data_IF_151656862384
#
_entry.id   IF_151656862384
#
_cell.length_a   1.000
_cell.length_b   1.000
_cell.length_c   1.000
_cell.angle_alpha   90.00
_cell.angle_beta   90.00
_cell.angle_gamma   90.00
#
_symmetry.space_group_name_H-M   'P 1'
#
loop_
_entity.id
_entity.type
_entity.pdbx_description
1 polymer ?
#
# COMPACT_ATOMS: atom_id res chain seq x y z
N UNK A 1 -11.78 -71.22 -50.05
CA UNK A 1 -12.87 -71.46 -48.92
C UNK A 1 -13.52 -71.23 -47.90
N UNK A 2 -14.43 -71.39 -48.17
CA UNK A 2 -15.64 -71.12 -46.76
C UNK A 2 -15.26 -69.48 -45.21
N UNK A 3 -15.73 -69.14 -45.16
CA UNK A 3 -17.50 -68.73 -45.03
C UNK A 3 -17.96 -67.27 -44.34
N UNK A 4 -18.84 -66.86 -44.62
CA UNK A 4 -19.79 -66.00 -44.08
C UNK A 4 -20.39 -66.18 -42.67
N UNK A 5 -20.85 -65.62 -41.46
CA UNK A 5 -21.93 -64.42 -42.20
C UNK A 5 -22.00 -63.71 -40.71
N UNK A 6 -23.44 -62.79 -40.92
CA UNK A 6 -24.19 -61.54 -39.86
C UNK A 6 -23.34 -60.80 -39.30
N UNK A 7 -23.80 -59.38 -39.29
CA UNK A 7 -25.29 -58.80 -39.41
C UNK A 7 -25.99 -58.78 -38.01
N UNK A 8 -25.84 -57.27 -37.37
CA UNK A 8 -27.31 -57.02 -36.98
C UNK A 8 -27.11 -55.45 -36.60
N UNK A 9 -28.03 -54.41 -36.74
CA UNK A 9 -28.80 -52.80 -36.65
C UNK A 9 -29.46 -52.80 -35.05
N UNK A 10 -29.45 -51.63 -34.38
CA UNK A 10 -30.20 -50.40 -35.03
C UNK A 10 -29.60 -49.18 -34.00
N UNK A 11 -30.83 -48.40 -34.16
CA UNK A 11 -31.17 -46.79 -34.32
C UNK A 11 -30.82 -46.01 -32.79
N UNK A 12 -30.87 -44.77 -33.13
CA UNK A 12 -31.71 -43.88 -33.20
C UNK A 12 -31.33 -42.50 -33.68
N UNK A 13 -31.46 -42.03 -34.79
CA UNK A 13 -32.73 -40.67 -34.85
C UNK A 13 -32.14 -39.33 -33.74
N UNK A 14 -31.60 -38.10 -34.12
CA UNK A 14 -31.48 -37.23 -35.47
C UNK A 14 -32.34 -36.03 -35.09
N UNK A 15 -31.79 -34.82 -35.47
CA UNK A 15 -32.50 -33.59 -35.30
C UNK A 15 -32.12 -32.12 -34.66
N UNK A 16 -31.08 -31.56 -34.78
CA UNK A 16 -31.32 -30.75 -35.73
C UNK A 16 -31.60 -29.47 -35.21
N UNK A 17 -31.06 -28.52 -34.55
CA UNK A 17 -31.50 -27.06 -34.97
C UNK A 17 -30.16 -26.12 -34.72
N UNK A 18 -30.23 -25.56 -35.85
CA UNK A 18 -29.38 -24.28 -35.91
C UNK A 18 -29.89 -22.81 -35.03
N UNK A 19 -29.15 -22.50 -34.18
CA UNK A 19 -29.68 -21.33 -33.66
C UNK A 19 -28.27 -20.04 -33.90
N UNK A 20 -28.96 -18.89 -34.06
CA UNK A 20 -28.05 -17.61 -35.06
C UNK A 20 -27.26 -17.27 -33.94
N UNK A 21 -26.47 -16.07 -34.98
CA UNK A 21 -25.81 -14.76 -34.19
C UNK A 21 -26.38 -13.70 -33.66
N UNK A 22 -27.20 -13.24 -32.47
CA UNK A 22 -27.01 -12.17 -32.34
C UNK A 22 -27.19 -11.79 -30.34
N UNK A 23 -26.42 -11.26 -30.15
CA UNK A 23 -26.24 -10.39 -28.60
C UNK A 23 -24.75 -9.61 -29.11
N UNK A 24 -24.79 -8.49 -29.22
CA UNK A 24 -24.03 -7.12 -29.22
C UNK A 24 -25.30 -5.86 -29.19
N UNK A 25 -25.54 -5.48 -28.46
CA UNK A 25 -26.49 -4.66 -27.82
C UNK A 25 -28.23 -4.66 -28.02
N UNK A 26 -28.24 -4.85 -26.15
CA UNK A 26 -29.40 -3.73 -26.45
C UNK A 26 -29.14 -3.19 -24.74
N UNK A 27 -29.14 -2.06 -23.99
CA UNK A 27 -29.66 -1.44 -23.19
C UNK A 27 -30.76 -1.88 -22.20
N UNK A 28 -30.85 -2.11 -21.20
CA UNK A 28 -31.46 -2.41 -20.09
C UNK A 28 -30.73 -1.47 -19.05
N UNK A 29 -31.19 -0.21 -18.87
CA UNK A 29 -30.51 0.46 -17.87
C UNK A 29 -30.72 0.33 -16.67
N UNK A 30 -29.75 -0.34 -15.97
CA UNK A 30 -29.93 -0.79 -14.63
C UNK A 30 -29.23 0.09 -13.84
N UNK A 31 -30.18 1.16 -13.92
CA UNK A 31 -29.71 2.62 -13.17
C UNK A 31 -29.65 2.77 -11.71
N UNK A 32 -30.79 1.55 -11.01
CA UNK A 32 -30.78 1.42 -9.83
C UNK A 32 -29.12 0.16 -9.41
N UNK A 33 -28.68 -0.75 -10.05
CA UNK A 33 -27.80 -1.34 -10.17
C UNK A 33 -26.76 -0.42 -10.49
N UNK A 34 -26.85 0.72 -11.22
CA UNK A 34 -25.49 1.35 -11.24
C UNK A 34 -25.30 2.39 -10.24
N UNK A 35 -26.74 3.09 -9.87
CA UNK A 35 -26.32 3.57 -8.72
C UNK A 35 -26.27 2.95 -7.09
N UNK A 36 -26.34 1.69 -7.30
CA UNK A 36 -26.09 1.03 -5.45
C UNK A 36 -24.75 0.58 -6.15
N UNK A 37 -24.41 0.57 -7.01
CA UNK A 37 -23.23 0.47 -7.46
C UNK A 37 -22.27 1.44 -7.02
N UNK A 38 -22.55 2.97 -7.28
CA UNK A 38 -22.08 4.13 -7.44
C UNK A 38 -22.00 4.55 -5.64
N UNK A 39 -23.27 3.85 -5.27
CA UNK A 39 -23.12 4.34 -3.55
C UNK A 39 -22.13 3.34 -2.76
N UNK A 40 -22.06 2.29 -3.32
CA UNK A 40 -20.98 1.27 -2.75
C UNK A 40 -19.39 1.45 -2.92
N UNK A 41 -19.34 2.25 -4.13
CA UNK A 41 -17.80 2.86 -4.90
C UNK A 41 -17.59 4.17 -3.99
N UNK A 42 -18.53 4.92 -3.75
CA UNK A 42 -18.36 6.33 -3.37
C UNK A 42 -18.45 6.37 -1.84
N UNK A 43 -18.69 5.26 -1.23
CA UNK A 43 -18.74 5.16 0.33
C UNK A 43 -19.36 6.46 1.18
N UNK A 44 -19.44 6.23 2.66
CA UNK A 44 -19.94 6.87 3.56
C UNK A 44 -19.54 8.04 3.72
N UNK A 45 -18.28 8.52 2.67
CA UNK A 45 -17.29 9.57 3.41
C UNK A 45 -17.42 10.08 1.98
N UNK A 46 -18.18 10.28 1.21
CA UNK A 46 -17.92 11.21 -0.20
C UNK A 46 -18.32 12.85 0.43
N UNK A 47 -16.96 13.36 0.62
CA UNK A 47 -17.78 14.83 1.00
C UNK A 47 -18.12 15.87 0.19
N UNK A 48 -19.43 16.25 0.01
CA UNK A 48 -20.25 16.63 -0.90
C UNK A 48 -19.32 18.34 -1.41
N UNK A 49 -18.48 18.47 -0.86
CA UNK A 49 -17.64 19.73 -0.87
C UNK A 49 -16.64 19.17 -1.58
N UNK A 50 -15.98 18.33 -1.52
CA UNK A 50 -15.42 16.97 -2.51
C UNK A 50 -15.52 16.90 -4.07
N UNK A 51 -16.86 16.35 -4.17
CA UNK A 51 -17.71 16.14 -5.19
C UNK A 51 -18.29 17.21 -5.80
N UNK A 52 -18.32 18.58 -5.17
CA UNK A 52 -18.72 20.46 -5.70
C UNK A 52 -17.55 20.39 -6.52
N UNK A 53 -16.12 20.75 -5.67
CA UNK A 53 -14.96 21.08 -6.13
C UNK A 53 -14.69 19.98 -7.45
N UNK A 54 -15.03 19.04 -7.87
CA UNK A 54 -14.43 17.94 -8.72
C UNK A 54 -15.82 18.19 -9.80
N UNK A 55 -16.19 18.44 -9.95
CA UNK A 55 -17.69 18.73 -10.75
C UNK A 55 -17.95 20.10 -10.87
N UNK A 56 -17.35 20.70 -10.52
CA UNK A 56 -17.04 22.36 -10.46
C UNK A 56 -16.63 22.09 -12.19
N UNK A 57 -17.24 23.29 -13.08
CA UNK A 57 -16.88 22.97 -14.57
C UNK A 57 -14.88 24.38 -13.90
N UNK A 58 -14.16 23.67 -14.50
CA UNK A 58 -13.20 24.55 -14.56
C UNK A 58 -13.51 25.70 -15.82
N UNK A 59 -14.11 26.79 -14.78
CA UNK A 59 -14.64 27.92 -15.65
C UNK A 59 -12.70 29.25 -16.03
N UNK A 60 -12.19 28.12 -16.82
CA UNK A 60 -11.17 28.86 -17.60
C UNK A 60 -11.50 30.46 -17.82
N UNK A 61 -11.15 31.32 -17.01
CA UNK A 61 -11.45 32.88 -16.69
C UNK A 61 -10.59 33.27 -17.66
N UNK A 62 -10.83 33.92 -19.03
CA UNK A 62 -9.78 34.32 -20.23
C UNK A 62 -8.67 35.35 -19.78
N UNK A 63 -10.02 36.30 -18.62
CA UNK A 63 -9.10 37.22 -18.36
C UNK A 63 -8.32 37.54 -17.22
N UNK A 64 -8.01 36.11 -16.74
CA UNK A 64 -7.01 35.89 -16.02
C UNK A 64 -5.71 35.34 -16.49
N UNK A 65 -5.78 35.03 -17.44
CA UNK A 65 -5.12 34.00 -18.31
C UNK A 65 -3.63 34.97 -18.40
N UNK A 66 -3.50 36.25 -17.91
CA UNK A 66 -2.49 37.11 -18.45
C UNK A 66 -2.33 37.80 -17.52
N UNK A 67 -2.65 37.39 -16.05
CA UNK A 67 -2.52 37.89 -14.54
C UNK A 67 -2.44 36.37 -13.70
N UNK A 68 -1.96 35.72 -14.40
CA UNK A 68 -1.98 34.36 -13.62
C UNK A 68 -0.17 34.62 -13.59
N UNK A 69 0.13 35.06 -11.91
CA UNK A 69 1.65 34.89 -11.48
C UNK A 69 2.67 35.13 -12.48
N UNK A 70 2.63 36.28 -13.28
CA UNK A 70 4.47 36.97 -13.87
C UNK A 70 4.46 37.46 -12.92
N UNK A 71 4.46 38.09 -11.88
CA UNK A 71 4.74 38.77 -10.68
C UNK A 71 4.97 38.60 -9.15
N UNK A 72 4.19 36.99 -9.21
CA UNK A 72 4.12 36.69 -7.66
C UNK A 72 5.68 36.20 -7.42
N UNK A 73 6.26 36.47 -6.20
CA UNK A 73 7.34 35.80 -5.80
C UNK A 73 6.92 34.55 -4.88
N UNK A 74 6.83 33.40 -5.77
CA UNK A 74 6.41 31.87 -5.31
C UNK A 74 6.73 32.26 -4.04
N UNK A 75 6.23 31.76 -2.60
CA UNK A 75 6.99 31.67 -1.32
C UNK A 75 7.63 30.36 -1.66
N UNK A 76 8.55 29.61 -0.94
CA UNK A 76 9.24 28.86 -1.12
C UNK A 76 8.71 27.39 -0.81
N UNK A 77 8.76 26.54 -1.55
CA UNK A 77 7.86 25.61 -1.69
C UNK A 77 7.79 25.20 -0.47
N UNK A 78 6.47 25.28 0.57
CA UNK A 78 6.46 24.66 1.84
C UNK A 78 6.40 23.08 1.08
N UNK A 79 6.72 21.90 1.88
CA UNK A 79 6.65 20.86 1.89
C UNK A 79 5.50 20.28 1.63
N UNK A 80 5.09 19.70 0.79
CA UNK A 80 3.38 19.49 -0.53
C UNK A 80 2.75 18.96 1.71
N UNK A 81 2.09 19.66 2.12
CA UNK A 81 1.14 19.16 3.77
C UNK A 81 1.25 17.89 3.95
N UNK A 82 1.18 16.93 2.05
CA UNK A 82 0.68 15.72 3.04
C UNK A 82 -0.68 15.50 2.88
N UNK A 83 -1.43 15.87 3.03
CA UNK A 83 -2.74 16.82 3.69
C UNK A 83 -3.68 15.51 2.00
N UNK A 84 -3.11 13.84 2.73
CA UNK A 84 -4.65 13.15 2.46
C UNK A 84 -5.94 13.19 3.05
N UNK A 85 -6.68 13.44 2.47
CA UNK A 85 -8.30 12.91 3.02
C UNK A 85 -7.73 11.92 4.27
N UNK A 86 -8.30 12.80 5.57
CA UNK A 86 -9.03 11.98 6.48
C UNK A 86 -9.01 10.28 5.93
N UNK A 87 -8.47 9.37 6.76
CA UNK A 87 -9.05 7.62 6.01
C UNK A 87 -10.03 7.43 7.05
N UNK A 88 -11.56 7.97 6.41
CA UNK A 88 -12.53 7.54 6.92
C UNK A 88 -13.15 6.17 6.98
N UNK A 89 -11.73 5.04 7.07
CA UNK A 89 -11.84 4.05 6.53
C UNK A 89 -12.27 3.46 5.08
N UNK A 90 -12.18 2.61 4.69
CA UNK A 90 -13.08 1.07 4.39
C UNK A 90 -14.15 0.73 4.76
N UNK A 91 -15.49 0.44 4.45
CA UNK A 91 -16.20 -0.30 5.04
C UNK A 91 -15.84 -1.46 4.66
N UNK A 92 -14.90 -2.34 5.34
CA UNK A 92 -13.85 -3.44 5.43
C UNK A 92 -12.74 -2.87 4.92
N UNK A 93 -11.99 -2.25 5.63
CA UNK A 93 -10.67 -2.32 6.22
C UNK A 93 -9.91 -3.95 5.74
N UNK A 94 -8.76 -4.21 5.67
CA UNK A 94 -8.38 -5.15 5.21
C UNK A 94 -8.96 -6.20 6.56
N UNK A 95 -10.07 -6.92 5.37
CA UNK A 95 -10.46 -7.23 6.63
C UNK A 95 -10.07 -7.99 8.32
N UNK A 96 -10.74 -7.38 9.33
CA UNK A 96 -10.09 -8.11 10.72
C UNK A 96 -10.59 -9.58 10.26
N UNK A 97 -11.31 -9.97 9.40
CA UNK A 97 -11.11 -11.98 9.04
C UNK A 97 -9.81 -12.05 8.13
N UNK A 98 -9.54 -11.28 7.51
CA UNK A 98 -8.11 -11.93 6.81
C UNK A 98 -7.46 -11.67 7.67
N UNK A 99 -6.55 -11.13 8.91
CA UNK A 99 -6.21 -11.08 9.35
C UNK A 99 -5.52 -11.77 10.67
N UNK A 100 -7.28 -11.95 11.34
CA UNK A 100 -7.82 -13.21 12.73
C UNK A 100 -7.40 -14.29 11.70
N UNK A 101 -7.72 -15.22 10.43
CA UNK A 101 -7.29 -15.75 9.73
C UNK A 101 -5.58 -16.04 9.88
N UNK A 102 -5.03 -15.26 9.59
CA UNK A 102 -3.64 -15.48 9.67
C UNK A 102 -2.74 -15.24 11.23
N UNK A 103 -3.85 -15.94 12.08
CA UNK A 103 -3.04 -16.34 13.51
C UNK A 103 -2.04 -15.55 14.24
N UNK A 104 -2.20 -14.09 14.40
CA UNK A 104 -1.27 -12.87 14.43
C UNK A 104 -1.22 -13.05 15.63
N UNK A 105 0.26 -12.80 15.56
CA UNK A 105 1.21 -12.90 16.94
C UNK A 105 0.84 -11.48 17.48
N UNK A 106 0.70 -11.32 19.00
CA UNK A 106 0.48 -10.25 19.56
C UNK A 106 2.26 -9.98 19.66
N UNK A 107 2.43 -8.51 19.22
CA UNK A 107 3.88 -7.89 19.17
C UNK A 107 3.99 -7.71 21.26
N UNK A 108 4.85 -8.04 21.98
CA UNK A 108 5.72 -7.49 23.23
C UNK A 108 5.34 -5.72 23.70
N UNK A 109 4.96 -5.43 24.54
CA UNK A 109 4.77 -4.16 25.10
C UNK A 109 6.07 -3.58 24.57
N UNK A 110 5.86 -2.18 23.72
CA UNK A 110 7.10 -1.83 23.42
C UNK A 110 7.71 -1.21 24.64
N UNK A 111 9.24 -1.20 24.32
CA UNK A 111 10.40 -1.01 25.12
C UNK A 111 10.80 0.77 25.01
N UNK A 112 11.17 1.44 26.44
CA UNK A 112 10.85 2.61 25.86
C UNK A 112 12.43 3.61 25.96
N UNK A 113 12.59 4.10 24.79
CA UNK A 113 14.03 3.95 24.74
C UNK A 113 13.98 5.87 24.77
N UNK A 114 15.40 5.64 25.68
CA UNK A 114 15.43 6.78 26.73
C UNK A 114 16.04 8.14 24.99
N UNK A 115 15.58 9.18 25.77
CA UNK A 115 15.48 10.04 24.41
C UNK A 115 17.41 10.29 24.59
N UNK A 116 18.22 10.20 25.25
CA UNK A 116 19.79 10.43 25.53
C UNK A 116 20.46 9.02 24.82
N UNK A 117 19.54 7.58 24.72
CA UNK A 117 20.05 6.57 24.17
C UNK A 117 19.89 6.58 22.37
N UNK A 118 18.93 7.53 22.21
CA UNK A 118 18.31 7.50 20.41
C UNK A 118 18.88 8.54 19.52
N UNK A 119 19.96 8.40 19.19
CA UNK A 119 21.04 9.42 18.26
C UNK A 119 20.15 10.29 17.58
N UNK A 120 19.06 9.22 16.87
CA UNK A 120 18.31 9.90 15.32
C UNK A 120 16.95 10.05 15.98
N UNK A 121 16.25 10.34 16.95
CA UNK A 121 15.16 10.45 17.44
C UNK A 121 14.66 12.25 17.40
N UNK A 122 13.47 12.35 17.54
CA UNK A 122 12.81 13.90 17.72
C UNK A 122 13.02 14.48 16.64
N UNK A 123 13.52 15.74 16.58
CA UNK A 123 13.32 16.76 16.01
C UNK A 123 14.50 16.51 14.84
N UNK A 124 15.51 15.56 14.97
CA UNK A 124 16.66 15.06 14.05
C UNK A 124 15.90 14.12 12.84
N UNK A 125 14.56 13.94 12.92
CA UNK A 125 13.73 12.61 12.11
C UNK A 125 14.41 12.97 10.71
N UNK A 126 14.76 12.22 10.18
CA UNK A 126 14.92 12.37 8.24
C UNK A 126 13.08 12.64 7.74
N UNK A 127 13.25 14.21 7.20
CA UNK A 127 12.02 14.59 6.14
C UNK A 127 11.55 13.65 4.77
N UNK A 128 13.05 13.30 4.45
CA UNK A 128 12.66 12.02 3.27
C UNK A 128 13.03 10.67 3.56
N UNK A 129 12.44 10.55 2.66
CA UNK A 129 13.10 8.87 2.61
C UNK A 129 13.87 8.39 2.24
N UNK A 130 15.14 9.30 1.61
CA UNK A 130 16.15 8.81 1.51
C UNK A 130 16.93 9.33 2.79
N UNK A 131 16.63 10.37 3.79
CA UNK A 131 17.33 10.53 4.81
C UNK A 131 16.66 9.21 5.80
N UNK A 132 15.58 8.68 5.73
CA UNK A 132 14.99 8.02 6.88
C UNK A 132 15.66 6.51 6.49
N UNK A 133 16.55 6.04 5.14
CA UNK A 133 16.83 5.04 5.08
C UNK A 133 17.98 5.18 5.34
N UNK A 134 18.83 6.47 5.18
CA UNK A 134 20.02 6.83 6.05
C UNK A 134 20.26 6.58 7.52
N UNK A 135 19.28 7.36 8.16
CA UNK A 135 18.93 7.53 9.29
C UNK A 135 19.13 5.99 10.12
N UNK A 136 18.15 5.37 9.26
CA UNK A 136 17.83 4.03 10.27
C UNK A 136 19.45 3.00 9.93
N UNK A 137 20.51 3.19 9.22
CA UNK A 137 21.98 3.22 9.30
C UNK A 137 21.74 1.17 8.64
N UNK A 138 20.56 1.05 7.35
CA UNK A 138 20.73 0.24 6.97
C UNK A 138 22.30 -0.32 6.45
N UNK A 139 22.76 -0.89 7.06
CA UNK A 139 23.84 -1.36 6.76
C UNK A 139 24.03 -2.03 5.22
N UNK A 140 24.23 -1.18 4.96
CA UNK A 140 24.83 -1.40 2.83
C UNK A 140 24.75 -2.61 2.53
N UNK A 141 24.76 -3.82 2.96
CA UNK A 141 25.83 -5.03 3.29
C UNK A 141 27.07 -4.68 3.34
N UNK A 142 27.57 -5.70 2.16
CA UNK A 142 29.17 -5.56 2.73
C UNK A 142 29.82 -4.77 1.13
N UNK A 143 29.08 -3.58 1.57
CA UNK A 143 29.59 -2.14 0.30
C UNK A 143 28.78 -1.21 0.57
N UNK A 144 29.21 -0.19 -0.22
CA UNK A 144 29.06 1.31 -0.65
C UNK A 144 27.52 1.25 -1.06
N UNK A 145 26.28 1.48 -0.80
CA UNK A 145 25.51 2.05 -1.90
C UNK A 145 25.71 3.58 -1.51
N UNK A 146 26.25 3.62 -3.07
CA UNK A 146 26.38 5.30 -3.60
C UNK A 146 25.18 5.64 -4.33
N UNK A 147 24.46 4.53 -4.71
CA UNK A 147 23.13 4.98 -5.64
C UNK A 147 22.03 5.58 -4.89
N UNK A 148 21.12 6.55 -5.63
CA UNK A 148 20.50 7.64 -5.07
C UNK A 148 18.93 6.61 -4.73
N UNK A 149 18.24 7.02 -4.03
CA UNK A 149 17.16 6.51 -4.10
C UNK A 149 16.25 6.81 -5.17
N UNK A 150 15.57 6.08 -6.06
CA UNK A 150 14.48 6.32 -7.30
C UNK A 150 13.05 6.11 -6.54
N UNK A 151 12.10 7.27 -6.80
CA UNK A 151 11.13 7.47 -6.33
C UNK A 151 9.92 7.27 -7.24
N UNK A 152 9.03 6.29 -6.99
CA UNK A 152 7.71 6.34 -7.36
C UNK A 152 7.03 4.87 -7.31
N UNK A 153 5.69 5.43 -7.04
CA UNK A 153 4.67 4.29 -6.65
C UNK A 153 4.84 2.95 -6.67
N UNK A 154 5.22 2.64 -8.08
CA UNK A 154 6.20 1.37 -8.70
C UNK A 154 6.69 0.66 -7.22
N UNK A 155 7.22 1.07 -6.36
CA UNK A 155 8.29 0.48 -5.58
C UNK A 155 7.31 0.04 -4.36
N UNK A 156 6.51 0.52 -4.39
CA UNK A 156 5.35 -0.35 -3.52
C UNK A 156 4.94 -1.83 -3.58
N UNK A 157 4.94 -2.14 -4.66
CA UNK A 157 4.54 -3.55 -5.34
C UNK A 157 6.41 -4.44 -5.29
N UNK A 158 7.26 -3.62 -5.26
CA UNK A 158 8.78 -4.44 -5.29
C UNK A 158 9.20 -4.40 -3.74
N UNK A 159 8.29 -3.91 -2.72
CA UNK A 159 8.94 -4.22 -1.03
C UNK A 159 9.23 -6.15 -1.12
N UNK A 160 9.93 -6.32 -0.19
CA UNK A 160 10.18 -7.89 0.20
C UNK A 160 9.20 -8.45 0.52
N UNK A 161 8.98 -9.27 0.38
CA UNK A 161 7.87 -10.83 0.54
C UNK A 161 7.38 -10.46 2.30
N UNK A 162 8.34 -10.78 2.81
CA UNK A 162 8.28 -10.37 4.16
C UNK A 162 7.34 -9.36 4.91
N UNK A 163 7.48 -7.96 4.34
CA UNK A 163 7.48 -6.78 4.28
C UNK A 163 6.66 -5.70 3.20
N UNK A 164 5.14 -6.30 2.96
CA UNK A 164 4.61 -5.63 2.00
C UNK A 164 3.94 -4.18 2.70
N UNK A 165 3.43 -3.28 1.74
CA UNK A 165 2.33 -2.55 2.24
C UNK A 165 1.37 -3.28 2.77
N UNK A 166 0.68 -2.65 3.63
CA UNK A 166 -0.20 -3.30 4.43
C UNK A 166 -1.56 -3.17 3.46
N UNK A 167 -2.44 -4.36 4.08
CA UNK A 167 -3.47 -4.65 3.00
C UNK A 167 -4.72 -3.57 2.86
N UNK A 168 -5.12 -2.78 1.82
CA UNK A 168 -5.79 -1.26 1.57
C UNK A 168 -5.07 -0.39 2.01
N UNK A 169 -3.97 -0.43 2.38
CA UNK A 169 -3.05 0.74 2.43
C UNK A 169 -2.54 1.61 1.60
N UNK A 170 -3.05 2.70 1.88
CA UNK A 170 -2.77 4.08 0.42
C UNK A 170 -1.30 4.36 0.47
N UNK A 171 -0.58 4.10 -0.79
CA UNK A 171 0.35 4.22 -0.11
C UNK A 171 0.66 5.72 -0.73
N UNK A 172 1.46 6.58 -0.02
CA UNK A 172 1.87 8.40 -0.09
C UNK A 172 2.66 8.42 -0.96
N UNK A 173 4.28 7.64 -0.48
CA UNK A 173 5.23 7.61 -1.45
C UNK A 173 5.55 6.02 -1.34
N UNK A 174 6.48 6.23 -2.38
CA UNK A 174 7.67 4.90 -2.38
C UNK A 174 8.67 4.97 -3.05
N UNK A 175 9.68 4.74 -2.37
CA UNK A 175 11.15 4.40 -3.04
C UNK A 175 11.72 3.13 -3.31
N UNK A 176 13.05 3.33 -3.83
CA UNK A 176 14.20 1.94 -4.26
C UNK A 176 15.08 2.45 -4.84
N UNK A 177 16.00 1.23 -4.50
CA UNK A 177 17.88 1.51 -4.74
C UNK A 177 17.63 -0.25 -5.66
N UNK A 178 17.88 -0.26 -6.73
CA UNK A 178 18.37 -1.65 -7.24
C UNK A 178 19.77 -1.63 -7.61
N UNK A 179 20.42 -2.67 -6.88
CA UNK A 179 22.11 -2.60 -6.75
C UNK A 179 22.68 -3.70 -6.22
N UNK A 180 22.07 -4.90 -5.86
CA UNK A 180 23.12 -6.15 -5.54
C UNK A 180 23.15 -5.89 -3.81
N UNK A 181 24.03 -5.10 -3.60
CA UNK A 181 23.94 -5.30 -1.51
C UNK A 181 23.49 -4.54 -1.25
N UNK A 182 22.88 -3.79 -1.85
CA UNK A 182 21.69 -1.98 -1.41
C UNK A 182 20.36 -2.25 -1.62
N UNK A 183 19.93 -3.16 -2.07
CA UNK A 183 18.67 -3.53 -2.43
C UNK A 183 17.53 -2.73 -1.41
N UNK A 184 17.26 -1.57 -1.16
CA UNK A 184 16.55 -0.70 0.07
C UNK A 184 15.07 -0.86 -1.21
N UNK A 185 14.26 -0.61 -0.33
CA UNK A 185 12.71 -0.03 -0.56
C UNK A 185 12.47 0.66 0.59
N UNK A 186 11.96 1.23 0.47
CA UNK A 186 10.95 2.19 1.48
C UNK A 186 9.60 2.48 0.91
N UNK A 187 8.87 2.67 2.04
CA UNK A 187 7.02 3.06 1.32
C UNK A 187 7.01 3.73 2.52
N UNK A 188 5.84 4.72 1.97
CA UNK A 188 4.91 5.47 3.38
C UNK A 188 3.55 5.37 2.85
N UNK A 189 2.63 4.82 3.61
CA UNK A 189 1.25 4.92 3.52
C UNK A 189 0.50 5.07 4.97
N UNK A 190 -0.50 5.25 4.47
CA UNK A 190 -1.94 5.26 5.61
C UNK A 190 -2.94 3.53 5.35
N UNK A 191 -3.63 3.36 6.75
CA UNK A 191 -4.12 2.40 7.09
C UNK A 191 -5.30 2.75 7.94
N UNK A 192 -6.48 2.32 7.67
CA UNK A 192 -7.64 2.78 8.42
C UNK A 192 -7.81 1.91 9.93
N UNK A 193 -6.65 0.54 9.82
CA UNK A 193 -6.68 -0.34 10.47
C UNK A 193 -5.90 0.48 12.18
N UNK A 194 -6.19 -0.32 13.37
CA UNK A 194 -5.93 0.00 14.77
C UNK A 194 -3.86 0.24 14.90
N UNK A 195 -3.37 0.81 15.53
CA UNK A 195 -1.94 0.99 15.63
C UNK A 195 -1.17 -0.63 15.62
N UNK A 196 -2.12 -0.95 16.87
CA UNK A 196 -2.33 -2.50 17.20
C UNK A 196 -2.17 -3.88 16.45
N UNK A 197 -3.01 -3.61 15.50
CA UNK A 197 -3.34 -4.94 14.26
C UNK A 197 -2.54 -4.15 13.54
N UNK A 198 -1.68 -3.03 12.94
CA UNK A 198 -0.52 -3.35 12.09
C UNK A 198 1.21 -3.53 12.92
N UNK A 199 0.64 -3.47 13.96
CA UNK A 199 2.48 -3.74 14.75
C UNK A 199 1.90 -5.47 15.17
N UNK A 200 0.95 -5.87 15.30
CA UNK A 200 0.70 -7.21 15.21
C UNK A 200 0.83 -8.18 14.43
N UNK A 201 0.38 -7.36 13.14
CA UNK A 201 1.19 -7.95 11.94
C UNK A 201 2.30 -7.92 11.18
N UNK A 202 2.75 -6.81 11.18
CA UNK A 202 4.25 -7.27 10.77
C UNK A 202 5.25 -7.67 11.77
N UNK A 203 5.31 -7.70 13.12
CA UNK A 203 5.63 -8.49 14.17
C UNK A 203 5.45 -9.62 13.97
N UNK A 204 4.41 -10.26 13.62
CA UNK A 204 4.06 -12.15 13.29
C UNK A 204 4.88 -12.01 11.62
N UNK A 205 4.29 -10.88 10.86
CA UNK A 205 5.52 -11.13 9.56
C UNK A 205 6.76 -11.49 9.90
N UNK A 206 7.68 -10.67 10.58
CA UNK A 206 9.45 -10.78 10.60
C UNK A 206 9.27 -12.17 11.91
N UNK A 207 8.97 -12.10 12.64
CA UNK A 207 9.21 -13.73 13.22
C UNK A 207 9.09 -15.01 12.38
N UNK A 208 7.91 -14.77 11.70
CA UNK A 208 7.79 -16.00 11.00
C UNK A 208 8.13 -16.09 9.80
N UNK A 209 9.07 -15.01 9.86
CA UNK A 209 10.27 -15.37 7.93
C UNK A 209 11.48 -15.28 9.21
N UNK A 210 11.71 -15.38 10.02
CA UNK A 210 12.80 -15.69 11.03
C UNK A 210 13.88 -14.43 11.02
N UNK A 211 13.47 -13.47 11.01
CA UNK A 211 14.25 -11.76 11.53
C UNK A 211 13.89 -12.07 13.42
N UNK A 212 15.15 -11.14 13.89
CA UNK A 212 14.48 -10.38 15.20
C UNK A 212 13.41 -9.29 14.77
N UNK A 213 12.60 -8.80 16.17
CA UNK A 213 11.40 -7.98 15.94
C UNK A 213 11.30 -7.22 17.76
N UNK A 214 12.14 -6.26 17.42
CA UNK A 214 12.28 -5.13 18.77
C UNK A 214 10.99 -3.98 18.59
N UNK A 215 10.28 -4.11 19.41
CA UNK A 215 9.35 -3.13 19.63
C UNK A 215 9.46 -2.20 20.50
N UNK A 216 10.33 -0.99 20.25
CA UNK A 216 10.12 0.33 20.97
C UNK A 216 9.74 1.52 20.96
N UNK A 217 9.56 2.18 21.79
CA UNK A 217 8.75 3.70 22.02
C UNK A 217 9.85 4.30 21.74
N UNK A 218 10.33 5.48 20.71
CA UNK A 218 11.49 6.41 20.37
C UNK A 218 10.96 7.70 20.39
N UNK A 219 11.35 8.45 21.03
CA UNK A 219 10.59 10.17 20.98
C UNK A 219 8.96 10.13 20.74
N UNK A 220 7.80 9.24 21.41
CA UNK A 220 6.83 9.19 21.09
C UNK A 220 6.13 8.76 20.15
N UNK A 221 7.12 7.75 18.96
CA UNK A 221 6.48 7.03 18.03
C UNK A 221 7.12 5.48 18.38
N UNK A 222 6.05 4.66 17.80
CA UNK A 222 6.13 3.22 18.02
C UNK A 222 6.83 2.52 17.05
N UNK A 223 8.30 2.05 17.10
CA UNK A 223 8.93 1.36 15.95
C UNK A 223 8.97 -0.22 16.24
N UNK A 224 8.85 -0.65 15.01
CA UNK A 224 9.92 -2.05 14.96
C UNK A 224 10.85 -2.18 13.64
N UNK A 225 11.96 -2.98 14.75
CA UNK A 225 13.00 -2.94 13.85
C UNK A 225 13.64 -4.66 14.12
N UNK A 226 14.53 -5.34 13.04
CA UNK A 226 14.71 -6.38 13.30
C UNK A 226 16.00 -6.64 12.05
N UNK A 227 16.78 -7.64 12.17
CA UNK A 227 17.32 -8.30 11.33
C UNK A 227 17.41 -9.74 11.05
N UNK A 228 17.91 -10.43 10.42
CA UNK A 228 18.13 -12.32 9.61
C UNK A 228 19.54 -12.43 9.32
N UNK A 229 19.92 -12.92 10.34
CA UNK A 229 21.18 -13.38 10.26
C UNK A 229 21.96 -14.10 8.84
N UNK A 230 20.98 -14.80 7.86
CA UNK A 230 21.29 -15.39 7.11
C UNK A 230 21.86 -15.70 5.94
N UNK A 231 20.79 -14.02 5.53
CA UNK A 231 21.14 -12.88 4.42
C UNK A 231 21.33 -11.68 4.47
N UNK A 232 21.65 -11.19 6.06
CA UNK A 232 21.41 -9.48 6.40
C UNK A 232 20.27 -9.41 5.91
N UNK A 233 18.89 -9.78 5.66
CA UNK A 233 17.93 -9.09 5.80
C UNK A 233 17.67 -7.94 6.98
N UNK A 234 17.36 -6.79 6.93
CA UNK A 234 16.70 -5.58 7.80
C UNK A 234 15.82 -5.11 7.89
N UNK A 235 14.88 -4.61 8.45
CA UNK A 235 13.96 -3.81 8.36
C UNK A 235 13.42 -2.50 9.80
N UNK A 236 13.03 -1.39 9.41
CA UNK A 236 13.02 -0.80 9.91
C UNK A 236 11.04 -0.40 9.92
N UNK A 237 10.14 0.36 10.56
CA UNK A 237 8.89 0.04 10.26
C UNK A 237 8.34 1.29 11.62
N UNK A 238 8.64 2.41 11.30
CA UNK A 238 7.53 3.14 12.62
C UNK A 238 6.19 3.33 12.21
N UNK A 239 5.50 3.25 13.16
CA UNK A 239 3.91 3.25 13.15
C UNK A 239 3.77 4.89 14.03
N UNK A 240 2.54 5.65 13.57
CA UNK A 240 2.30 6.87 13.84
C UNK A 240 0.57 6.79 13.58
N UNK A 241 -0.23 7.75 14.80
CA UNK A 241 -1.53 7.48 14.82
C UNK A 241 -1.64 9.11 13.73
N UNK A 242 -2.65 8.60 13.02
CA UNK A 242 -3.54 9.68 12.09
C UNK A 242 -4.48 10.57 12.57
N UNK A 243 -4.19 11.97 12.35
CA UNK A 243 -5.75 13.27 12.62
C UNK A 243 -6.50 11.94 11.98
N UNK A 244 -8.01 11.71 12.55
CA UNK A 244 -9.35 11.09 12.12
C UNK A 244 -9.22 9.39 12.10
N UNK A 245 -8.52 8.58 13.19
CA UNK A 245 -8.26 7.37 13.09
C UNK A 245 -7.32 6.66 12.30
N UNK A 246 -6.74 5.61 12.71
CA UNK A 246 -5.99 4.88 11.87
C UNK A 246 -4.21 5.10 12.18
N UNK A 247 -3.73 3.83 11.00
CA UNK A 247 -2.30 4.32 11.57
C UNK A 247 -1.21 4.76 10.01
N UNK A 248 -0.67 6.20 10.24
CA UNK A 248 0.45 6.21 9.34
C UNK A 248 1.93 5.28 9.43
N UNK A 249 2.59 4.57 8.47
CA UNK A 249 3.50 3.65 8.46
C UNK A 249 4.44 4.25 7.53
N UNK A 250 5.77 4.03 7.78
CA UNK A 250 7.15 4.31 7.18
C UNK A 250 7.85 3.31 7.20
N UNK A 251 7.64 2.61 6.34
CA UNK A 251 8.32 1.42 5.77
C UNK A 251 10.31 1.18 5.37
N UNK A 252 11.16 0.54 5.68
CA UNK A 252 12.61 0.36 5.26
C UNK A 252 12.83 -0.55 5.69
N UNK A 253 13.09 -1.20 3.81
CA UNK A 253 13.66 -2.77 4.50
C UNK A 253 14.73 -3.15 3.11
N UNK A 254 15.48 -3.87 3.42
CA UNK A 254 16.27 -4.09 2.54
C UNK A 254 15.82 -5.94 1.62
N UNK A 255 16.71 -6.48 0.10
CA UNK A 255 16.17 -7.57 -0.08
C UNK A 255 14.56 -7.42 -1.26
N UNK A 256 14.38 -6.65 -1.43
CA UNK A 256 13.21 -6.17 -2.20
C UNK A 256 13.45 -6.73 -3.59
N UNK A 257 12.02 -6.67 -4.32
CA UNK A 257 12.26 -7.42 -5.92
C UNK A 257 12.07 -6.37 -7.00
#
# INVERSE_FOLDING_TARGET
MRRFPRLTLPLLLGVALALPLAACGKEDSNEAAVAELDSKLVGKGSDPEMNAALNDRILVDPDLTDSANVNTVKEANRPLSGAVPPDSGYDGDASIEALDSAKLMRAPKATVVAAEDCTNCGEKRATTLGSLAADQGVTRGKGTCDAKLQYGAGWANRMPAEFPVYPRGRVKEAGGVDGGICDIRVATFTTSASMQNVIDYYYTRARKSGYSAEHQLRAGEHVLGGVRDHDGGAYFITFNATPGGGTAVDIVANNGR
#
